data_IF_930826862860
#
_entry.id   IF_930826862860
#
_cell.length_a   1.000
_cell.length_b   1.000
_cell.length_c   1.000
_cell.angle_alpha   90.00
_cell.angle_beta   90.00
_cell.angle_gamma   90.00
#
_symmetry.space_group_name_H-M   'P 1'
#
loop_
_entity.id
_entity.type
_entity.pdbx_description
1 polymer ?
#
# COMPACT_ATOMS: atom_id res chain seq x y z
N UNK A 1 26.69 3.41 13.57
CA UNK A 1 26.62 1.53 14.02
C UNK A 1 25.26 1.37 14.93
N UNK A 2 24.39 2.09 15.51
CA UNK A 2 23.04 1.93 16.19
C UNK A 2 22.71 0.45 15.30
N UNK A 3 22.18 0.78 13.94
CA UNK A 3 21.18 -0.45 13.67
C UNK A 3 21.70 -2.32 13.51
N UNK A 4 23.07 -2.29 13.43
CA UNK A 4 23.59 -4.14 13.66
C UNK A 4 23.25 -4.14 14.90
N UNK A 5 23.08 -3.33 15.90
CA UNK A 5 23.18 -3.93 17.59
C UNK A 5 21.56 -4.43 17.63
N UNK A 6 20.49 -3.24 17.20
CA UNK A 6 19.32 -3.63 17.13
C UNK A 6 18.69 -4.99 16.29
N UNK A 7 19.68 -5.38 15.14
CA UNK A 7 19.12 -6.23 14.26
C UNK A 7 19.99 -7.79 15.12
N UNK A 8 20.32 -7.56 15.98
CA UNK A 8 21.12 -8.47 16.25
C UNK A 8 20.45 -9.31 17.42
N UNK A 9 19.78 -8.19 18.58
CA UNK A 9 19.09 -8.18 19.45
C UNK A 9 18.06 -8.82 18.70
N UNK A 10 17.19 -7.93 17.99
CA UNK A 10 15.56 -8.38 17.30
C UNK A 10 15.77 -9.89 16.95
N UNK A 11 17.19 -10.19 16.26
CA UNK A 11 17.24 -11.29 15.28
C UNK A 11 17.34 -12.62 16.99
N UNK A 12 18.02 -12.50 17.78
CA UNK A 12 18.13 -12.80 18.86
C UNK A 12 16.87 -13.29 19.92
N UNK A 13 15.98 -12.26 19.96
CA UNK A 13 14.78 -12.63 20.63
C UNK A 13 13.57 -13.16 19.86
N UNK A 14 13.70 -13.13 18.43
CA UNK A 14 13.02 -14.15 17.69
C UNK A 14 13.60 -15.72 17.58
N UNK A 15 14.72 -15.71 17.57
CA UNK A 15 15.02 -16.78 18.12
C UNK A 15 14.89 -17.83 19.24
N UNK A 16 14.89 -16.97 20.67
CA UNK A 16 14.34 -17.21 22.26
C UNK A 16 12.75 -17.69 21.99
N UNK A 17 11.99 -16.51 21.32
CA UNK A 17 10.89 -16.82 21.17
C UNK A 17 9.96 -18.36 19.99
N UNK A 18 11.34 -18.02 19.13
CA UNK A 18 10.82 -19.78 18.21
C UNK A 18 10.97 -20.86 18.79
N UNK A 19 12.09 -20.87 19.26
CA UNK A 19 12.52 -22.11 20.92
C UNK A 19 11.32 -22.47 21.99
N UNK A 20 10.35 -21.28 21.89
CA UNK A 20 9.75 -21.20 23.32
C UNK A 20 8.29 -21.49 22.85
N UNK A 21 7.85 -23.13 22.50
CA UNK A 21 6.12 -23.40 21.76
C UNK A 21 5.20 -22.17 23.00
N UNK A 22 5.23 -22.42 24.27
CA UNK A 22 4.38 -21.64 24.96
C UNK A 22 4.29 -20.17 24.92
N UNK A 23 5.35 -19.66 24.24
CA UNK A 23 5.41 -17.78 24.23
C UNK A 23 4.53 -17.96 22.84
N UNK A 24 5.18 -18.66 21.90
CA UNK A 24 4.41 -19.04 20.73
C UNK A 24 2.90 -18.77 20.82
N UNK A 25 2.31 -19.82 21.46
CA UNK A 25 0.87 -20.02 22.02
C UNK A 25 0.74 -18.59 22.43
N UNK A 26 0.77 -17.84 23.57
CA UNK A 26 0.36 -16.49 23.93
C UNK A 26 0.62 -15.78 23.32
N UNK A 27 1.41 -15.16 22.60
CA UNK A 27 1.71 -14.42 21.12
C UNK A 27 0.58 -14.79 19.98
N UNK A 28 0.71 -16.17 20.01
CA UNK A 28 -0.80 -16.15 18.68
C UNK A 28 -1.75 -15.85 19.39
N UNK A 29 -2.36 -16.13 20.76
CA UNK A 29 -3.69 -15.92 21.25
C UNK A 29 -3.61 -14.56 21.45
N UNK A 30 -3.13 -13.54 21.66
CA UNK A 30 -2.60 -12.37 21.54
C UNK A 30 -2.94 -11.14 20.74
N UNK A 31 -2.54 -12.22 19.82
CA UNK A 31 -2.65 -11.82 18.58
C UNK A 31 -3.97 -12.18 17.92
N UNK A 32 -4.24 -13.40 17.94
CA UNK A 32 -5.91 -13.55 17.40
C UNK A 32 -7.15 -12.71 18.22
N UNK A 33 -6.39 -12.67 19.98
CA UNK A 33 -7.52 -11.53 20.93
C UNK A 33 -7.50 -10.36 20.08
N UNK A 34 -6.88 -9.93 20.20
CA UNK A 34 -6.53 -8.44 20.56
C UNK A 34 -6.08 -7.80 19.16
N UNK A 35 -5.25 -8.15 18.45
CA UNK A 35 -5.02 -7.73 16.73
C UNK A 35 -6.02 -8.16 15.76
N UNK A 36 -6.26 -9.26 15.75
CA UNK A 36 -7.21 -9.68 14.82
C UNK A 36 -8.30 -9.41 14.61
N UNK A 37 -9.02 -9.27 15.29
CA UNK A 37 -10.59 -7.84 15.72
C UNK A 37 -9.83 -6.26 15.43
N UNK A 38 -8.75 -5.43 16.01
CA UNK A 38 -8.62 -4.38 16.20
C UNK A 38 -8.10 -4.51 14.23
N UNK A 39 -7.93 -5.43 13.66
CA UNK A 39 -7.21 -5.26 12.38
C UNK A 39 -8.16 -5.59 11.26
N UNK A 40 -9.54 -6.31 11.78
CA UNK A 40 -10.58 -5.71 11.15
C UNK A 40 -11.18 -5.44 11.06
N UNK A 41 -11.61 -4.40 11.86
CA UNK A 41 -12.38 -3.32 12.45
C UNK A 41 -11.33 -2.09 11.60
N UNK A 42 -9.96 -1.48 11.94
CA UNK A 42 -9.31 -0.87 11.03
C UNK A 42 -9.50 -1.00 9.68
N UNK A 43 -9.70 -2.13 8.99
CA UNK A 43 -9.96 -3.38 7.44
C UNK A 43 -11.09 -2.59 6.99
N UNK A 44 -12.55 -2.86 7.83
CA UNK A 44 -13.78 -2.19 7.79
C UNK A 44 -13.84 -0.83 7.54
N UNK A 45 -12.94 0.09 8.24
CA UNK A 45 -12.83 1.51 8.18
C UNK A 45 -12.40 1.90 7.12
N UNK A 46 -11.32 1.40 6.63
CA UNK A 46 -10.23 1.65 5.77
C UNK A 46 -11.01 1.05 4.22
N UNK A 47 -12.14 0.31 4.26
CA UNK A 47 -12.20 -0.44 3.27
C UNK A 47 -13.45 0.71 1.81
N UNK A 48 -13.73 1.39 2.79
CA UNK A 48 -14.59 2.69 1.64
C UNK A 48 -13.61 3.29 1.47
N UNK A 49 -12.42 3.62 1.66
CA UNK A 49 -11.22 4.68 2.10
C UNK A 49 -10.67 4.05 0.56
N UNK A 50 -10.56 2.69 0.57
CA UNK A 50 -9.72 1.81 -0.53
C UNK A 50 -10.71 1.87 -1.39
N UNK A 51 -11.95 1.32 -1.01
CA UNK A 51 -12.52 1.45 -2.47
C UNK A 51 -13.00 2.94 -3.62
N UNK A 52 -13.01 3.84 -2.56
CA UNK A 52 -13.26 5.25 -3.55
C UNK A 52 -11.37 5.49 -4.04
N UNK A 53 -10.30 4.91 -3.43
CA UNK A 53 -8.82 5.10 -3.94
C UNK A 53 -9.13 4.39 -4.92
N UNK A 54 -9.55 3.06 -5.33
CA UNK A 54 -9.54 1.97 -6.70
C UNK A 54 -10.52 2.85 -7.40
N UNK A 55 -11.36 3.08 -7.50
CA UNK A 55 -12.02 4.29 -8.48
C UNK A 55 -11.61 5.00 -8.71
N UNK A 56 -10.84 6.29 -7.82
CA UNK A 56 -9.72 7.27 -8.17
C UNK A 56 -8.55 6.43 -9.43
N UNK A 57 -8.30 5.41 -8.80
CA UNK A 57 -7.30 5.16 -9.75
C UNK A 57 -7.67 4.28 -11.34
N UNK A 58 -8.44 3.33 -10.85
CA UNK A 58 -9.67 2.74 -12.23
C UNK A 58 -9.39 4.50 -13.06
N UNK A 59 -9.81 5.49 -12.26
CA UNK A 59 -10.30 6.46 -13.67
C UNK A 59 -9.42 7.42 -14.02
N UNK A 60 -8.23 7.51 -13.12
CA UNK A 60 -6.61 7.66 -13.58
C UNK A 60 -6.05 7.15 -14.56
N UNK A 61 -6.26 5.58 -14.44
CA UNK A 61 -5.65 4.83 -15.73
C UNK A 61 -6.71 4.72 -16.70
N UNK A 62 -7.53 5.01 -16.90
CA UNK A 62 -8.55 5.33 -17.76
C UNK A 62 -8.07 6.45 -18.42
N UNK A 63 -7.86 7.99 -17.87
CA UNK A 63 -7.40 9.05 -18.22
C UNK A 63 -6.12 8.85 -19.60
N UNK A 64 -5.11 8.20 -18.40
CA UNK A 64 -3.79 7.49 -19.16
C UNK A 64 -3.92 6.80 -20.35
N UNK A 65 -5.13 6.01 -20.39
CA UNK A 65 -4.95 4.85 -21.22
C UNK A 65 -5.75 5.98 -22.83
N UNK A 66 -6.60 6.44 -22.49
CA UNK A 66 -7.42 7.64 -23.21
C UNK A 66 -6.60 8.46 -23.98
N UNK A 67 -5.37 9.21 -23.02
CA UNK A 67 -4.00 10.05 -23.60
C UNK A 67 -3.34 9.49 -24.41
N UNK A 68 -2.96 7.88 -23.95
CA UNK A 68 -2.22 7.11 -24.83
C UNK A 68 -2.57 6.77 -26.37
N UNK A 69 -4.10 6.45 -26.26
CA UNK A 69 -5.10 6.56 -27.35
C UNK A 69 -5.10 7.90 -28.20
N UNK A 70 -4.72 8.29 -27.88
CA UNK A 70 -4.82 9.86 -28.80
C UNK A 70 -3.12 10.55 -29.01
N UNK A 71 -2.13 10.79 -28.30
CA UNK A 71 -1.33 10.51 -28.19
C UNK A 71 0.04 9.11 -27.97
N UNK A 72 0.08 8.27 -29.25
CA UNK A 72 1.08 7.20 -28.78
C UNK A 72 2.00 7.91 -28.05
N UNK A 73 2.51 6.99 -26.43
CA UNK A 73 3.61 7.50 -25.58
C UNK A 73 4.82 7.05 -26.69
N UNK A 74 4.82 6.02 -28.05
CA UNK A 74 6.10 5.48 -28.27
C UNK A 74 6.39 6.45 -29.62
N UNK A 75 5.79 7.09 -30.28
CA UNK A 75 5.42 7.86 -31.46
C UNK A 75 6.00 9.26 -30.97
N UNK A 76 4.84 9.62 -30.00
CA UNK A 76 5.19 11.03 -29.45
C UNK A 76 5.06 11.11 -28.30
N UNK A 77 6.07 10.94 -27.14
CA UNK A 77 6.20 11.05 -25.86
C UNK A 77 6.04 12.60 -25.05
N UNK A 78 6.46 13.22 -25.81
CA UNK A 78 6.75 14.70 -25.63
C UNK A 78 5.09 15.10 -25.26
N UNK A 79 4.20 14.73 -26.37
CA UNK A 79 3.11 15.25 -26.43
C UNK A 79 1.94 14.64 -25.72
N UNK A 80 2.29 12.78 -25.46
CA UNK A 80 1.34 12.29 -24.31
C UNK A 80 1.52 12.82 -22.70
N UNK A 81 3.09 13.18 -22.57
CA UNK A 81 3.22 13.66 -21.21
C UNK A 81 2.81 15.16 -20.67
N UNK A 82 2.80 16.15 -21.93
CA UNK A 82 2.02 17.33 -21.65
C UNK A 82 0.18 17.10 -21.70
N UNK A 83 0.09 16.38 -22.69
CA UNK A 83 -1.82 15.62 -22.64
C UNK A 83 -1.97 15.32 -21.02
N UNK A 84 -1.53 14.07 -20.55
CA UNK A 84 -1.55 13.99 -19.72
C UNK A 84 -1.49 14.52 -18.18
N UNK A 85 -0.07 15.62 -17.98
CA UNK A 85 -0.40 16.15 -17.53
C UNK A 85 -1.41 17.55 -17.30
N UNK A 86 -1.58 18.26 -18.27
CA UNK A 86 -2.98 19.13 -18.50
C UNK A 86 -4.01 18.58 -17.73
N UNK A 87 -4.47 16.86 -18.57
CA UNK A 87 -6.02 16.35 -17.73
C UNK A 87 -5.72 16.22 -16.37
N UNK A 88 -4.50 15.57 -15.78
CA UNK A 88 -4.17 15.32 -14.73
C UNK A 88 -4.63 16.73 -13.65
N UNK A 89 -3.85 18.54 -14.08
CA UNK A 89 -4.15 19.52 -13.26
C UNK A 89 -5.52 20.06 -13.61
N UNK A 90 -6.38 19.64 -14.82
CA UNK A 90 -7.23 19.66 -14.46
C UNK A 90 -8.48 18.94 -14.04
N UNK A 91 -8.30 17.74 -13.30
CA UNK A 91 -8.59 17.09 -12.54
C UNK A 91 -8.69 17.39 -10.85
N UNK A 92 -7.60 17.96 -10.67
CA UNK A 92 -7.04 18.45 -9.55
C UNK A 92 -7.97 19.83 -9.19
N UNK A 93 -8.26 20.41 -9.71
CA UNK A 93 -9.38 21.92 -9.87
C UNK A 93 -10.87 21.45 -10.06
N UNK A 94 -11.14 20.46 -10.10
CA UNK A 94 -12.36 20.40 -9.35
C UNK A 94 -12.38 19.40 -7.98
#
# INVERSE_FOLDING_TARGET
MVSKLFYKLAKLAVGELAQNPELQARTAKIVKERVVPGAITGWEKARPKLEQAKDAAISATKDIAEVARKNDPIEDPKKFLSEASRKFREKGKR
#
